data_IF_133953792269
#
_entry.id   IF_133953792269
#
_cell.length_a   1.000
_cell.length_b   1.000
_cell.length_c   1.000
_cell.angle_alpha   90.00
_cell.angle_beta   90.00
_cell.angle_gamma   90.00
#
_symmetry.space_group_name_H-M   'P 1'
#
loop_
_entity.id
_entity.type
_entity.pdbx_description
1 polymer ?
#
# COMPACT_ATOMS: atom_id res chain seq x y z
N UNK A 1 9.07 20.91 6.53
CA UNK A 1 7.80 20.04 6.19
C UNK A 1 7.69 18.95 6.87
N UNK A 2 6.57 18.89 7.24
CA UNK A 2 6.03 17.99 8.56
C UNK A 2 5.04 16.24 7.43
N UNK A 3 5.58 14.97 7.77
CA UNK A 3 5.12 14.67 7.07
C UNK A 3 4.58 13.50 8.09
N UNK A 4 3.16 12.61 7.77
CA UNK A 4 2.60 12.14 8.20
C UNK A 4 2.89 10.31 7.57
N UNK A 5 3.02 9.51 8.03
CA UNK A 5 3.00 8.13 7.72
C UNK A 5 2.29 7.03 8.43
N UNK A 6 0.83 6.71 8.18
CA UNK A 6 -0.14 5.80 9.17
C UNK A 6 -0.39 4.77 8.60
N UNK A 7 -1.52 4.26 9.04
CA UNK A 7 -1.83 2.74 8.85
C UNK A 7 -0.83 1.30 9.09
N UNK A 8 -0.67 0.69 7.49
CA UNK A 8 0.03 -0.50 7.52
C UNK A 8 1.71 -0.02 7.17
N UNK A 9 2.22 0.27 8.20
CA UNK A 9 3.65 0.68 7.99
C UNK A 9 4.53 -0.03 7.76
N UNK A 10 4.34 -1.58 8.35
CA UNK A 10 4.98 -2.54 7.82
C UNK A 10 6.33 -2.64 6.75
N UNK A 11 6.05 -2.06 5.52
CA UNK A 11 7.13 -1.87 4.17
C UNK A 11 7.68 -0.07 4.64
N UNK A 12 7.49 0.53 5.72
CA UNK A 12 8.40 1.61 5.55
C UNK A 12 9.81 1.69 6.63
N UNK A 13 10.58 2.02 5.53
CA UNK A 13 11.77 1.80 6.62
C UNK A 13 12.79 3.42 6.20
N UNK A 14 13.65 3.48 6.63
CA UNK A 14 14.77 4.64 7.30
C UNK A 14 14.56 5.42 5.72
N UNK A 15 15.40 4.29 4.95
CA UNK A 15 15.94 4.50 3.18
C UNK A 15 14.51 4.97 2.37
N UNK A 16 13.27 4.22 2.79
CA UNK A 16 11.60 4.68 1.97
C UNK A 16 11.65 6.31 2.87
N UNK A 17 11.46 6.69 3.93
CA UNK A 17 11.66 7.73 4.05
C UNK A 17 12.66 8.72 3.40
N UNK A 18 13.60 8.40 3.45
CA UNK A 18 14.37 9.46 2.87
C UNK A 18 14.71 9.40 1.23
N UNK A 19 14.37 8.59 0.30
CA UNK A 19 14.02 8.46 -0.69
C UNK A 19 12.50 9.08 -0.84
N UNK A 20 11.40 8.92 -0.53
CA UNK A 20 10.18 9.70 -0.98
C UNK A 20 10.03 11.21 -0.07
N UNK A 21 10.92 11.58 1.14
CA UNK A 21 10.26 12.78 1.92
C UNK A 21 11.66 13.20 2.02
N UNK A 22 12.82 13.51 1.43
CA UNK A 22 14.14 14.11 2.00
C UNK A 22 13.77 15.19 2.84
N UNK A 23 14.65 15.47 3.88
CA UNK A 23 14.74 16.77 4.27
C UNK A 23 13.70 17.37 5.38
N UNK A 24 12.88 15.76 5.49
CA UNK A 24 10.98 16.28 6.23
C UNK A 24 11.19 15.98 7.54
N UNK A 25 10.63 16.07 8.15
CA UNK A 25 10.51 15.75 9.80
C UNK A 25 9.32 15.06 9.33
N UNK A 26 9.49 13.03 10.13
CA UNK A 26 8.18 12.35 9.94
C UNK A 26 7.73 11.93 10.65
N UNK A 27 6.16 11.58 10.86
CA UNK A 27 5.62 11.08 12.22
C UNK A 27 5.01 10.12 11.22
N UNK A 28 5.85 8.42 12.07
CA UNK A 28 4.80 7.20 11.34
C UNK A 28 3.79 6.93 12.70
N UNK A 29 2.70 6.83 12.94
CA UNK A 29 1.53 6.24 13.28
C UNK A 29 1.19 5.25 12.58
N UNK A 30 1.91 3.56 13.07
CA UNK A 30 1.72 2.49 12.12
C UNK A 30 1.21 0.75 13.20
N UNK A 31 0.84 0.16 12.26
CA UNK A 31 1.30 -1.61 13.09
C UNK A 31 2.50 -1.91 13.87
N UNK A 32 3.34 -1.32 13.00
CA UNK A 32 5.01 -1.73 13.35
C UNK A 32 5.64 -0.46 13.69
N UNK A 33 7.10 -0.59 14.14
CA UNK A 33 7.57 0.75 14.85
C UNK A 33 9.16 0.59 14.02
N UNK A 34 9.55 1.17 13.25
CA UNK A 34 10.70 1.78 13.27
C UNK A 34 12.13 0.94 13.81
N UNK A 35 12.68 -0.16 13.43
CA UNK A 35 13.54 -0.46 14.13
C UNK A 35 14.77 0.30 14.87
N UNK A 36 15.02 1.50 13.89
CA UNK A 36 16.13 2.10 14.31
C UNK A 36 15.50 3.80 14.41
N UNK A 37 16.18 4.30 15.30
CA UNK A 37 16.04 5.94 15.43
C UNK A 37 17.52 6.33 15.53
N UNK A 38 18.38 6.41 14.59
CA UNK A 38 19.12 6.89 13.84
C UNK A 38 19.12 8.34 13.99
N UNK A 39 18.12 8.92 13.05
CA UNK A 39 17.66 10.31 12.47
C UNK A 39 16.91 10.87 13.30
N UNK A 40 17.26 12.31 14.08
CA UNK A 40 16.34 13.01 15.13
C UNK A 40 14.90 13.43 14.23
N UNK A 41 14.77 13.35 12.93
CA UNK A 41 13.56 13.81 12.57
C UNK A 41 12.66 12.83 12.10
N UNK A 42 12.18 11.17 12.74
CA UNK A 42 11.89 9.92 12.34
C UNK A 42 11.22 10.06 14.28
N UNK A 43 10.01 10.05 13.86
CA UNK A 43 9.11 9.63 15.50
C UNK A 43 7.89 8.41 15.05
N UNK A 44 8.30 7.04 15.06
CA UNK A 44 7.73 5.96 15.29
C UNK A 44 6.80 5.82 16.46
N UNK A 45 5.53 5.71 16.06
CA UNK A 45 4.53 5.20 17.56
C UNK A 45 3.58 3.96 16.80
N UNK A 46 3.17 3.37 17.76
CA UNK A 46 1.75 2.41 17.45
C UNK A 46 0.85 3.53 17.11
N UNK A 47 -0.30 2.84 16.49
CA UNK A 47 -1.33 3.86 15.73
C UNK A 47 -2.04 4.43 16.83
N UNK A 48 -2.22 5.09 17.08
CA UNK A 48 -3.04 5.92 18.18
C UNK A 48 -4.68 5.75 18.12
N UNK A 49 -5.29 4.86 18.78
CA UNK A 49 -6.61 5.09 18.71
C UNK A 49 -7.74 5.57 19.73
N UNK A 50 -7.55 6.36 20.37
CA UNK A 50 -7.62 7.58 20.92
C UNK A 50 -7.79 8.89 20.14
N UNK A 51 -8.99 9.02 19.89
CA UNK A 51 -9.33 10.49 19.00
C UNK A 51 -8.86 11.60 19.77
N UNK A 52 -8.34 12.04 20.90
CA UNK A 52 -8.20 13.19 21.44
C UNK A 52 -6.45 13.19 21.39
N UNK A 53 -5.50 12.11 21.76
CA UNK A 53 -4.37 11.75 21.67
C UNK A 53 -4.08 11.67 20.24
N UNK A 54 -4.66 11.20 18.94
CA UNK A 54 -4.23 11.79 17.90
C UNK A 54 -4.83 13.55 16.91
N UNK A 55 -5.38 13.64 17.66
CA UNK A 55 -5.81 15.32 17.73
C UNK A 55 -4.77 16.09 18.26
N UNK A 56 -4.01 16.06 19.54
CA UNK A 56 -2.92 16.60 20.07
C UNK A 56 -1.87 16.25 19.03
N UNK A 57 -1.54 14.97 18.46
CA UNK A 57 -0.50 14.53 17.53
C UNK A 57 -0.66 15.98 16.22
N UNK A 58 -1.89 16.09 15.61
CA UNK A 58 -1.94 17.03 14.95
C UNK A 58 -2.06 18.19 15.28
N UNK A 59 -2.37 18.86 16.18
CA UNK A 59 -1.61 19.97 17.07
C UNK A 59 -0.36 20.67 17.53
N UNK A 60 0.16 19.64 17.52
CA UNK A 60 1.82 19.36 17.98
C UNK A 60 2.41 19.35 16.61
N UNK A 61 1.94 18.77 15.46
CA UNK A 61 2.82 18.59 14.22
C UNK A 61 1.63 19.17 12.85
N UNK A 62 2.41 20.35 12.17
CA UNK A 62 1.80 20.75 11.08
C UNK A 62 2.16 20.28 9.96
N UNK A 63 0.87 19.03 9.48
CA UNK A 63 1.45 17.81 8.61
C UNK A 63 1.11 18.77 7.50
N UNK A 64 1.72 18.94 6.11
CA UNK A 64 1.80 19.34 4.70
C UNK A 64 1.23 17.75 4.30
N UNK A 65 1.73 16.65 4.12
CA UNK A 65 1.57 15.77 3.25
C UNK A 65 1.10 14.30 4.10
N UNK A 66 0.25 13.68 4.33
CA UNK A 66 0.05 12.03 5.05
C UNK A 66 0.37 10.94 3.66
N UNK A 67 0.54 9.73 3.82
CA UNK A 67 0.28 8.88 3.17
C UNK A 67 -0.23 8.10 4.34
N UNK A 68 -1.42 7.27 3.60
CA UNK A 68 -1.97 6.36 4.23
C UNK A 68 -1.77 4.95 3.46
N UNK A 69 -1.10 4.14 4.51
CA UNK A 69 -0.76 2.79 3.86
C UNK A 69 -2.33 2.13 4.72
N UNK A 70 -2.69 1.22 3.07
CA UNK A 70 -4.29 0.18 3.66
C UNK A 70 -3.40 -0.65 4.65
N UNK A 71 -4.25 -2.15 5.05
CA UNK A 71 -4.48 -3.05 5.35
C UNK A 71 -4.45 -4.18 4.30
N UNK A 72 -4.71 -3.54 2.82
CA UNK A 72 -5.31 -4.41 1.77
C UNK A 72 -3.54 -4.26 1.02
N UNK A 73 -2.45 -3.71 1.58
CA UNK A 73 -1.19 -3.78 0.76
C UNK A 73 -0.46 -5.09 1.00
N UNK A 74 -1.46 -5.62 1.88
CA UNK A 74 -0.79 -6.98 2.11
C UNK A 74 -2.07 -8.15 1.79
N UNK A 75 -1.49 -9.41 1.65
CA UNK A 75 -2.64 -10.12 1.30
C UNK A 75 -3.23 -11.15 2.32
N UNK A 76 -3.01 -10.73 3.55
CA UNK A 76 -3.48 -10.91 4.76
C UNK A 76 -3.56 -10.17 5.53
N UNK A 77 -3.93 -8.72 5.19
CA UNK A 77 -4.04 -7.51 6.15
C UNK A 77 -5.45 -7.86 6.74
N UNK A 78 -5.65 -7.95 7.93
CA UNK A 78 -6.81 -7.89 8.97
C UNK A 78 -7.34 -6.21 8.87
N UNK A 79 -8.80 -6.76 8.00
CA UNK A 79 -9.61 -5.91 8.01
C UNK A 79 -10.36 -5.20 8.85
N UNK A 80 -10.48 -5.20 10.16
CA UNK A 80 -10.87 -4.73 11.13
C UNK A 80 -10.28 -3.20 11.49
N UNK A 81 -11.29 -1.92 11.77
CA UNK A 81 -10.56 -1.56 12.33
C UNK A 81 -10.05 0.26 11.14
N UNK A 82 -9.58 -0.54 9.95
CA UNK A 82 -9.14 0.58 9.12
C UNK A 82 -9.71 1.47 8.64
N UNK A 83 -11.35 1.60 8.23
CA UNK A 83 -12.57 2.56 8.28
C UNK A 83 -12.23 3.38 9.14
N UNK A 84 -12.26 3.24 10.50
CA UNK A 84 -12.31 4.01 11.53
C UNK A 84 -11.29 4.74 11.71
N UNK A 85 -10.03 4.26 11.35
CA UNK A 85 -8.91 4.74 11.28
C UNK A 85 -8.40 5.89 10.03
N UNK A 86 -8.75 6.01 9.26
CA UNK A 86 -8.99 6.42 7.54
C UNK A 86 -9.62 7.82 8.19
N UNK A 87 -10.96 7.47 8.58
CA UNK A 87 -12.08 8.57 8.72
C UNK A 87 -11.67 9.48 9.93
N UNK A 88 -11.12 8.68 10.74
CA UNK A 88 -10.04 9.97 12.05
C UNK A 88 -9.14 10.44 11.46
N UNK A 89 -8.51 10.36 10.32
CA UNK A 89 -7.49 11.14 10.16
C UNK A 89 -8.25 11.90 9.07
N UNK A 90 -8.84 11.75 8.27
CA UNK A 90 -9.82 12.69 7.53
C UNK A 90 -10.36 13.70 8.00
N UNK A 91 -11.30 13.32 9.33
CA UNK A 91 -11.31 14.31 9.99
C UNK A 91 -10.57 15.27 10.50
N UNK A 92 -9.60 14.97 10.55
CA UNK A 92 -8.56 15.91 11.03
C UNK A 92 -8.11 16.84 10.34
N UNK A 93 -8.44 16.15 8.81
CA UNK A 93 -7.62 16.93 7.63
C UNK A 93 -8.42 18.25 6.97
N UNK A 94 -10.02 18.36 7.37
CA UNK A 94 -10.74 19.21 7.58
C UNK A 94 -10.36 20.57 7.94
N UNK A 95 -9.46 20.43 8.78
CA UNK A 95 -9.45 21.92 9.46
C UNK A 95 -7.93 22.74 8.71
N UNK A 96 -7.09 21.86 7.96
CA UNK A 96 -6.01 21.91 7.29
C UNK A 96 -6.56 21.54 5.59
N UNK A 97 -6.84 22.56 4.81
CA UNK A 97 -7.04 22.47 2.87
C UNK A 97 -5.71 22.52 2.27
N UNK A 98 -4.80 22.83 2.83
CA UNK A 98 -3.40 22.66 2.32
C UNK A 98 -2.70 21.42 2.30
N UNK A 99 -3.37 20.38 3.33
CA UNK A 99 -3.02 19.13 3.50
C UNK A 99 -3.44 17.85 2.02
N UNK A 100 -1.87 17.76 1.72
CA UNK A 100 -2.53 16.78 0.60
C UNK A 100 -1.81 14.89 1.48
N UNK A 101 -3.00 14.13 0.87
CA UNK A 101 -3.04 13.27 1.82
C UNK A 101 -3.18 12.03 0.29
N UNK A 102 -1.90 11.00 0.48
CA UNK A 102 -1.94 10.08 -0.42
C UNK A 102 -2.78 8.41 0.67
N UNK A 103 -3.60 7.88 -0.37
CA UNK A 103 -4.36 6.70 0.23
C UNK A 103 -3.94 5.13 -0.53
N UNK A 104 -2.68 4.56 -0.19
CA UNK A 104 -2.01 3.35 -1.32
C UNK A 104 -3.21 2.28 -0.57
N UNK A 105 -3.51 1.92 -2.06
CA UNK A 105 -4.54 0.50 -1.67
C UNK A 105 -4.11 -0.49 -2.45
N UNK A 106 -4.58 -1.92 -2.57
CA UNK A 106 -4.41 -2.81 -4.06
C UNK A 106 -5.05 -2.44 -4.67
N UNK A 107 -4.99 -3.12 -6.17
CA UNK A 107 -5.73 -2.71 -7.09
C UNK A 107 -6.76 -3.87 -7.67
N UNK A 108 -7.00 -4.78 -6.19
CA UNK A 108 -8.62 -5.14 -6.63
C UNK A 108 -9.82 -4.90 -6.52
N UNK A 109 -9.68 -3.35 -6.54
CA UNK A 109 -11.06 -2.45 -6.92
C UNK A 109 -11.35 -2.26 -8.45
N UNK A 110 -10.42 -2.60 -8.94
CA UNK A 110 -10.52 -2.53 -10.44
C UNK A 110 -10.78 -3.87 -11.17
N UNK A 111 -10.31 -4.73 -10.59
CA UNK A 111 -11.14 -6.23 -10.90
C UNK A 111 -12.80 -6.22 -10.79
N UNK A 112 -13.54 -6.42 -11.10
CA UNK A 112 -14.87 -6.68 -11.12
C UNK A 112 -15.16 -7.69 -10.34
N UNK A 113 -14.98 -8.23 -9.24
CA UNK A 113 -14.73 -9.09 -8.53
C UNK A 113 -15.90 -8.73 -6.85
N UNK A 114 -16.74 -9.65 -6.74
CA UNK A 114 -17.83 -9.52 -6.06
C UNK A 114 -17.21 -10.78 -4.35
N UNK A 115 -15.64 -10.29 -3.92
CA UNK A 115 -15.25 -10.86 -2.85
C UNK A 115 -15.90 -10.21 -1.93
N UNK A 116 -15.66 -9.90 -0.48
CA UNK A 116 -15.30 -9.22 1.25
C UNK A 116 -14.19 -8.22 0.35
N UNK A 117 -13.17 -8.98 0.25
CA UNK A 117 -11.83 -7.90 0.15
C UNK A 117 -12.34 -6.94 -1.61
N UNK A 118 -12.62 -6.77 -2.01
CA UNK A 118 -12.90 -5.92 -3.16
C UNK A 118 -13.63 -5.18 -2.28
N UNK A 119 -14.71 -5.45 -1.40
CA UNK A 119 -16.08 -4.46 -1.17
C UNK A 119 -15.30 -3.82 -0.21
N UNK A 120 -14.80 -3.87 0.06
CA UNK A 120 -13.91 -2.77 1.32
C UNK A 120 -12.89 -2.15 0.79
N UNK A 121 -11.88 -2.45 -0.02
CA UNK A 121 -10.74 -2.16 -0.80
C UNK A 121 -11.85 -0.51 -1.61
N UNK A 122 -13.15 -1.28 -2.01
CA UNK A 122 -13.99 -0.27 -2.70
C UNK A 122 -14.80 0.90 -1.79
N UNK A 123 -15.16 0.30 -0.59
CA UNK A 123 -15.95 0.80 0.38
C UNK A 123 -14.72 2.35 1.07
N UNK A 124 -13.50 1.90 1.50
CA UNK A 124 -12.06 2.62 1.88
C UNK A 124 -11.89 3.65 0.78
N UNK A 125 -11.84 3.33 -0.27
CA UNK A 125 -11.67 4.70 -1.69
C UNK A 125 -12.48 5.18 -1.84
N UNK A 126 -14.02 4.80 -1.41
CA UNK A 126 -15.37 5.85 -1.53
C UNK A 126 -15.20 6.70 -0.37
N UNK A 127 -14.81 6.30 0.71
CA UNK A 127 -14.46 7.30 1.82
C UNK A 127 -13.82 7.82 1.80
N UNK A 128 -12.15 7.88 1.24
CA UNK A 128 -11.55 8.75 0.81
C UNK A 128 -12.20 9.90 -0.29
N UNK A 129 -12.45 9.44 -1.64
CA UNK A 129 -13.30 10.08 -2.37
C UNK A 129 -14.02 11.40 -1.98
N UNK A 130 -15.14 10.59 -1.21
CA UNK A 130 -16.93 11.31 -0.49
C UNK A 130 -16.07 12.79 0.24
N UNK A 131 -14.86 12.09 1.24
CA UNK A 131 -14.65 13.21 2.24
C UNK A 131 -13.57 14.80 1.44
N UNK A 132 -12.65 14.24 0.75
CA UNK A 132 -12.10 15.04 -0.31
C UNK A 132 -12.92 15.89 -1.07
N UNK A 133 -14.30 15.23 -1.83
CA UNK A 133 -15.44 15.99 -2.61
C UNK A 133 -15.84 16.90 -1.31
N UNK A 134 -16.52 16.43 -0.43
CA UNK A 134 -17.55 17.44 0.77
C UNK A 134 -16.82 18.24 1.19
N UNK A 135 -15.35 18.42 1.96
CA UNK A 135 -14.61 18.84 2.66
C UNK A 135 -13.14 19.51 2.10
N UNK A 136 -13.49 19.20 0.80
CA UNK A 136 -12.36 19.99 -0.41
C UNK A 136 -11.05 19.56 0.21
N UNK A 137 -10.60 18.61 0.70
CA UNK A 137 -9.43 17.81 1.09
C UNK A 137 -8.77 17.20 -0.27
N UNK A 138 -7.60 17.76 -0.30
CA UNK A 138 -6.22 17.55 -1.60
C UNK A 138 -6.17 15.74 -1.24
N UNK A 139 -6.95 15.08 -1.38
CA UNK A 139 -7.01 13.57 -1.45
C UNK A 139 -6.65 12.77 -2.68
N UNK A 140 -5.74 11.92 -2.70
CA UNK A 140 -5.73 11.30 -3.95
C UNK A 140 -5.53 9.40 -3.40
N UNK A 141 -5.56 8.94 -4.49
CA UNK A 141 -6.31 7.34 -4.37
C UNK A 141 -4.32 7.03 -5.15
N UNK A 142 -3.54 5.98 -4.58
CA UNK A 142 -2.72 5.04 -5.67
C UNK A 142 -3.39 3.74 -5.78
N UNK A 143 -3.41 2.80 -6.23
CA UNK A 143 -3.69 1.81 -6.88
C UNK A 143 -2.53 0.80 -6.89
N UNK A 144 -1.86 -0.21 -6.25
CA UNK A 144 -0.46 -0.55 -6.20
C UNK A 144 -0.29 -2.00 -6.27
N UNK A 145 0.13 -2.60 -7.35
CA UNK A 145 0.41 -3.42 -7.24
C UNK A 145 0.84 -4.36 -6.17
N UNK A 146 1.03 -6.21 -6.31
CA UNK A 146 1.51 -6.75 -4.87
C UNK A 146 2.88 -5.93 -4.50
N UNK A 147 2.94 -5.24 -3.06
CA UNK A 147 4.58 -4.62 -3.00
C UNK A 147 5.37 -5.99 -2.67
N UNK A 148 6.62 -5.70 -2.74
CA UNK A 148 7.73 -6.27 -2.33
C UNK A 148 8.84 -5.76 -2.23
N UNK A 149 9.33 -6.34 -1.08
CA UNK A 149 11.05 -5.69 -0.12
C UNK A 149 12.09 -7.15 -0.19
N UNK A 150 13.16 -6.14 -0.38
CA UNK A 150 13.90 -7.15 0.26
C UNK A 150 14.00 -7.08 1.64
N UNK A 151 13.73 -6.32 2.78
CA UNK A 151 13.69 -6.07 3.36
C UNK A 151 12.33 -6.28 4.94
N UNK A 152 11.06 -6.36 3.91
CA UNK A 152 9.73 -6.60 4.28
C UNK A 152 9.52 -8.00 4.65
N UNK A 153 9.51 -9.22 5.76
CA UNK A 153 9.33 -10.15 6.23
C UNK A 153 7.87 -10.53 5.98
N UNK A 154 7.15 -9.88 5.79
CA UNK A 154 5.12 -9.97 5.34
C UNK A 154 4.97 -9.84 4.11
N UNK A 155 5.72 -9.35 3.35
CA UNK A 155 5.42 -9.67 1.63
C UNK A 155 4.94 -10.92 0.98
N UNK A 156 4.85 -10.79 0.08
CA UNK A 156 3.96 -12.03 -0.66
C UNK A 156 5.10 -13.01 -0.47
N UNK A 157 6.44 -13.04 -1.34
CA UNK A 157 7.24 -13.24 -1.61
C UNK A 157 7.77 -14.20 -0.41
N UNK A 158 8.56 -13.85 0.57
CA UNK A 158 8.73 -13.67 2.18
C UNK A 158 6.99 -15.27 2.62
N UNK A 159 6.53 -14.53 2.32
CA UNK A 159 5.16 -15.62 3.38
C UNK A 159 5.32 -16.87 2.27
N UNK A 160 4.93 -16.68 1.00
CA UNK A 160 5.23 -17.75 0.06
C UNK A 160 6.06 -18.45 0.10
N UNK A 161 7.38 -18.34 0.28
CA UNK A 161 8.57 -18.46 0.69
C UNK A 161 8.92 -19.55 1.97
N UNK A 162 8.33 -19.02 3.10
CA UNK A 162 8.04 -19.74 4.46
C UNK A 162 6.97 -20.32 4.68
N UNK A 163 6.28 -20.82 3.65
CA UNK A 163 4.91 -21.81 3.78
C UNK A 163 5.87 -22.79 3.37
N UNK A 164 6.02 -22.59 2.21
CA UNK A 164 6.59 -23.48 1.27
C UNK A 164 8.04 -24.68 2.36
N UNK A 165 8.74 -23.66 2.71
CA UNK A 165 9.88 -24.30 3.52
C UNK A 165 9.48 -25.44 4.76
N UNK A 166 8.23 -24.66 5.69
CA UNK A 166 7.49 -24.92 6.43
C UNK A 166 6.53 -26.35 6.39
N UNK A 167 5.54 -26.33 5.43
CA UNK A 167 4.93 -27.10 5.14
C UNK A 167 4.89 -28.01 4.06
N UNK A 168 5.36 -27.45 3.17
CA UNK A 168 5.96 -28.18 2.18
C UNK A 168 4.71 -28.44 1.17
N UNK A 169 4.10 -27.34 1.48
CA UNK A 169 2.52 -27.08 0.52
C UNK A 169 2.31 -25.54 0.00
N UNK A 170 1.93 -25.29 -1.10
CA UNK A 170 1.08 -24.19 -1.39
C UNK A 170 0.17 -24.32 -2.11
N UNK A 171 -0.98 -23.18 -1.46
CA UNK A 171 -2.48 -22.93 -1.91
C UNK A 171 -2.48 -21.74 -2.70
N UNK A 172 -2.69 -21.51 -4.20
CA UNK A 172 -2.72 -20.31 -4.70
C UNK A 172 -4.22 -20.24 -5.03
N UNK A 173 -4.81 -19.59 -4.39
CA UNK A 173 -6.76 -19.07 -5.00
C UNK A 173 -7.08 -18.89 -5.88
N UNK A 174 -5.94 -18.15 -6.84
CA UNK A 174 -6.08 -17.69 -8.25
C UNK A 174 -5.88 -18.78 -9.67
N UNK A 175 -6.14 -18.79 -10.29
CA UNK A 175 -6.24 -19.89 -11.84
C UNK A 175 -4.63 -19.67 -12.17
N UNK A 176 -3.71 -20.81 -12.45
CA UNK A 176 -2.75 -20.64 -13.19
C UNK A 176 -2.47 -19.81 -13.88
N UNK A 177 -3.52 -19.38 -14.74
CA UNK A 177 -2.71 -18.69 -15.99
C UNK A 177 -3.56 -17.48 -15.27
N UNK A 178 -3.54 -17.02 -14.28
CA UNK A 178 -4.39 -15.31 -13.76
C UNK A 178 -2.27 -14.92 -14.03
N UNK A 179 -2.72 -13.77 -13.86
CA UNK A 179 -1.12 -12.68 -13.97
C UNK A 179 -1.52 -12.06 -12.21
N UNK A 180 -0.55 -12.42 -11.80
CA UNK A 180 0.16 -11.63 -10.94
C UNK A 180 0.66 -10.57 -11.16
N UNK A 181 0.87 -8.92 -10.47
CA UNK A 181 1.56 -7.63 -10.89
C UNK A 181 2.47 -6.89 -9.96
N UNK A 182 3.65 -7.07 -9.39
CA UNK A 182 4.54 -6.69 -8.67
C UNK A 182 5.01 -5.32 -8.83
N UNK A 183 5.36 -4.67 -7.88
CA UNK A 183 5.80 -3.13 -7.93
C UNK A 183 7.03 -3.21 -6.53
N UNK A 184 8.26 -2.48 -6.66
CA UNK A 184 9.43 -2.75 -5.64
C UNK A 184 8.93 -1.98 -4.74
N UNK A 185 9.08 -2.05 -3.52
CA UNK A 185 9.08 -0.68 -2.58
C UNK A 185 9.27 0.25 -2.71
N UNK A 186 11.00 0.42 -3.27
CA UNK A 186 12.21 1.26 -3.58
C UNK A 186 11.62 2.26 -4.86
N UNK A 187 10.88 1.51 -5.31
CA UNK A 187 10.40 1.90 -6.90
C UNK A 187 9.41 3.37 -6.37
N UNK A 188 8.23 2.32 -5.99
CA UNK A 188 7.27 3.10 -5.31
C UNK A 188 7.43 4.44 -4.48
N UNK A 189 9.30 4.45 -3.37
CA UNK A 189 9.26 5.71 -2.70
C UNK A 189 9.84 6.72 -3.98
N UNK A 190 10.40 6.90 -5.06
CA UNK A 190 10.43 7.42 -5.96
C UNK A 190 9.19 7.55 -6.54
N UNK A 191 8.31 6.66 -6.53
CA UNK A 191 6.83 7.83 -7.54
C UNK A 191 5.87 8.33 -6.01
N UNK A 192 6.20 8.24 -4.92
CA UNK A 192 5.52 9.25 -4.27
C UNK A 192 6.19 10.15 -4.39
N UNK A 193 7.75 10.43 -4.04
CA UNK A 193 8.39 12.23 -4.11
C UNK A 193 7.78 12.56 -5.09
N UNK A 194 8.19 12.29 -6.83
CA UNK A 194 7.13 12.22 -7.84
C UNK A 194 5.90 13.15 -7.52
N UNK A 195 4.78 11.93 -7.18
CA UNK A 195 3.49 12.82 -6.86
C UNK A 195 3.23 13.71 -6.37
N UNK A 196 4.03 13.84 -5.15
CA UNK A 196 3.73 14.80 -3.66
C UNK A 196 4.56 16.79 -4.41
N UNK A 197 5.44 16.21 -5.61
CA UNK A 197 6.00 17.42 -5.92
C UNK A 197 5.24 17.82 -7.46
N UNK A 198 4.84 16.98 -8.34
CA UNK A 198 3.94 17.25 -9.25
C UNK A 198 2.57 16.44 -8.93
N UNK A 199 1.73 17.66 -8.09
CA UNK A 199 0.49 16.70 -7.31
C UNK A 199 -0.60 16.25 -8.39
N UNK A 200 -1.28 17.69 -9.32
CA UNK A 200 -1.78 16.88 -10.63
C UNK A 200 -3.26 17.22 -10.53
N UNK A 201 -3.93 16.46 -11.57
CA UNK A 201 -5.21 17.10 -11.05
C UNK A 201 -5.75 15.34 -10.51
N UNK A 202 -5.68 14.67 -11.38
CA UNK A 202 -6.13 13.00 -11.60
C UNK A 202 -5.94 13.23 -9.98
N UNK A 203 -7.57 12.20 -9.56
CA UNK A 203 -7.45 12.10 -7.84
C UNK A 203 -7.22 10.30 -7.38
N UNK A 204 -7.92 9.80 -8.65
CA UNK A 204 -7.01 7.74 -8.48
C UNK A 204 -6.32 7.41 -9.68
N UNK A 205 -5.24 7.41 -9.45
CA UNK A 205 -3.65 6.57 -10.27
C UNK A 205 -3.73 5.03 -10.35
N UNK A 206 -3.38 4.78 -10.93
CA UNK A 206 -3.04 3.12 -11.17
C UNK A 206 -1.69 3.32 -11.37
N UNK A 207 -0.61 1.88 -9.73
CA UNK A 207 0.31 2.40 -9.89
C UNK A 207 0.79 1.03 -11.45
N UNK A 208 1.71 1.41 -12.24
CA UNK A 208 2.64 0.48 -13.12
C UNK A 208 3.37 -1.25 -12.17
N UNK A 209 2.99 -1.92 -12.97
CA UNK A 209 4.13 -2.92 -12.31
C UNK A 209 5.28 -3.05 -12.51
N UNK A 210 6.20 -3.20 -11.86
CA UNK A 210 7.65 -3.40 -12.76
C UNK A 210 7.77 -4.87 -13.06
N UNK A 211 7.26 -5.69 -12.83
CA UNK A 211 7.27 -7.51 -13.38
C UNK A 211 5.85 -7.82 -13.14
N UNK A 212 5.59 -8.67 -13.95
CA UNK A 212 4.38 -9.40 -14.10
C UNK A 212 4.37 -11.10 -14.28
N UNK A 213 3.83 -11.72 -14.03
CA UNK A 213 4.00 -13.19 -14.26
C UNK A 213 2.97 -14.02 -13.76
N UNK A 214 2.32 -15.03 -14.83
CA UNK A 214 1.64 -16.13 -14.23
C UNK A 214 2.05 -16.38 -12.98
N UNK A 215 0.67 -17.26 -12.30
CA UNK A 215 0.82 -17.91 -11.10
C UNK A 215 1.49 -19.51 -11.50
N UNK A 216 1.32 -20.22 -12.68
CA UNK A 216 1.83 -20.95 -13.55
C UNK A 216 3.24 -20.68 -13.52
N UNK A 217 3.66 -19.87 -13.84
CA UNK A 217 5.28 -19.89 -14.23
C UNK A 217 5.92 -19.09 -12.69
N UNK A 218 5.48 -18.32 -11.79
CA UNK A 218 5.73 -18.79 -10.61
C UNK A 218 5.75 -19.98 -10.10
N UNK A 219 4.75 -20.85 -9.73
CA UNK A 219 4.85 -22.13 -9.56
C UNK A 219 6.48 -22.58 -9.93
N UNK A 220 6.60 -22.71 -11.30
CA UNK A 220 8.37 -23.10 -12.05
C UNK A 220 9.16 -22.26 -11.36
N UNK A 221 9.23 -21.21 -10.70
CA UNK A 221 10.24 -20.86 -10.26
C UNK A 221 10.55 -21.14 -8.63
N UNK A 222 9.61 -20.97 -7.84
CA UNK A 222 9.07 -21.88 -6.63
C UNK A 222 9.75 -23.57 -6.84
N UNK A 223 9.66 -24.28 -7.74
CA UNK A 223 9.84 -25.39 -7.98
C UNK A 223 11.32 -25.32 -8.09
N UNK A 224 12.59 -24.65 -9.44
CA UNK A 224 13.36 -24.14 -8.73
C UNK A 224 14.19 -23.79 -7.69
N UNK A 225 13.78 -23.18 -7.15
CA UNK A 225 14.21 -22.24 -6.16
C UNK A 225 14.13 -23.13 -4.70
N UNK A 226 13.10 -23.82 -4.30
CA UNK A 226 12.78 -24.62 -3.12
C UNK A 226 12.98 -26.40 -3.32
N UNK A 227 14.19 -26.91 -2.82
CA UNK A 227 14.62 -28.36 -3.40
C UNK A 227 13.76 -29.46 -2.23
N UNK A 228 13.50 -30.18 -3.22
CA UNK A 228 12.40 -31.04 -2.83
C UNK A 228 11.12 -31.05 -3.14
N UNK A 229 9.99 -32.04 -2.59
CA UNK A 229 8.61 -32.46 -3.07
C UNK A 229 7.20 -31.05 -2.74
N UNK A 230 7.29 -30.18 -3.68
CA UNK A 230 6.60 -29.27 -2.96
C UNK A 230 4.54 -29.62 -3.58
N UNK A 231 3.84 -29.97 -2.62
CA UNK A 231 2.22 -30.03 -3.11
C UNK A 231 1.61 -28.58 -3.28
N UNK A 232 1.53 -27.95 -4.83
CA UNK A 232 1.48 -26.76 -5.40
C UNK A 232 -0.38 -27.17 -5.64
N UNK A 233 -0.97 -26.21 -5.43
CA UNK A 233 -2.47 -26.39 -5.77
C UNK A 233 -3.24 -25.35 -5.99
N UNK A 234 -3.79 -25.22 -6.92
CA UNK A 234 -5.08 -24.41 -7.53
C UNK A 234 -6.54 -24.56 -6.80
N UNK A 235 -7.05 -23.35 -6.22
CA UNK A 235 -8.35 -23.56 -5.71
C UNK A 235 -9.25 -23.31 -6.83
N UNK A 236 -9.06 -22.21 -7.70
CA UNK A 236 -10.23 -21.70 -8.42
C UNK A 236 -9.22 -21.39 -9.90
N UNK A 237 -9.65 -23.09 -10.38
CA UNK A 237 -8.99 -22.94 -11.99
C UNK A 237 -9.88 -22.46 -13.12
N UNK A 238 -10.78 -21.37 -12.39
CA UNK A 238 -11.59 -21.33 -13.84
C UNK A 238 -11.78 -20.16 -14.01
N UNK A 239 -11.43 -19.00 -13.12
CA UNK A 239 -12.00 -17.40 -13.43
C UNK A 239 -10.65 -16.52 -13.63
N UNK A 240 -10.21 -16.05 -14.63
CA UNK A 240 -9.02 -15.29 -15.15
C UNK A 240 -9.92 -13.64 -14.91
N UNK A 241 -9.06 -12.81 -14.47
CA UNK A 241 -9.11 -11.91 -14.29
C UNK A 241 -8.05 -11.18 -15.85
N UNK A 242 -9.06 -10.39 -16.83
CA UNK A 242 -8.07 -9.74 -17.44
C UNK A 242 -7.80 -8.37 -17.93
N UNK A 243 -8.51 -7.60 -16.67
CA UNK A 243 -8.58 -6.09 -16.48
C UNK A 243 -7.28 -5.72 -16.16
N UNK A 244 -6.44 -5.41 -17.12
CA UNK A 244 -5.18 -4.12 -17.25
C UNK A 244 -5.42 -2.86 -16.70
N UNK A 245 -4.87 -2.37 -15.16
CA UNK A 245 -4.92 -0.94 -14.70
C UNK A 245 -4.52 -0.25 -15.46
N UNK A 246 -5.27 1.15 -16.34
CA UNK A 246 -4.70 2.37 -16.95
C UNK A 246 -3.46 3.02 -16.37
N UNK A 247 -2.85 2.46 -16.45
CA UNK A 247 -1.23 3.37 -15.89
C UNK A 247 -0.88 4.79 -16.76
N UNK A 248 -1.42 4.92 -17.97
CA UNK A 248 -0.88 6.17 -18.54
C UNK A 248 -0.64 7.57 -18.14
N UNK A 249 -1.27 7.69 -17.40
CA UNK A 249 -1.25 8.95 -16.45
C UNK A 249 0.58 8.94 -15.78
N UNK A 250 0.35 7.75 -14.72
CA UNK A 250 1.71 7.28 -14.30
C UNK A 250 3.13 7.60 -15.24
N UNK A 251 2.53 7.21 -16.23
CA UNK A 251 3.75 6.86 -16.91
C UNK A 251 3.92 8.47 -18.00
N UNK A 252 3.09 8.86 -17.93
CA UNK A 252 3.28 10.14 -19.15
C UNK A 252 3.52 11.43 -17.85
N UNK A 253 2.37 11.55 -17.07
CA UNK A 253 2.64 12.79 -16.51
C UNK A 253 4.11 12.79 -15.01
N UNK A 254 4.18 11.88 -14.68
CA UNK A 254 5.16 11.48 -13.78
C UNK A 254 6.35 11.02 -14.26
N UNK A 255 6.77 10.57 -15.42
CA UNK A 255 7.63 9.78 -16.13
C UNK A 255 8.29 8.40 -15.33
N UNK A 256 7.14 7.87 -15.15
CA UNK A 256 7.71 6.86 -14.12
C UNK A 256 7.25 5.28 -15.00
N UNK A 257 8.48 4.52 -15.16
CA UNK A 257 8.27 3.02 -16.59
C UNK A 257 8.17 3.43 -17.59
#
# INVERSE_FOLDING_TARGET
MEVLLAGNTGYVTETFIEESFPECDVVVLGNEMLKSNRKKNILSRPFIKDEKELKEIFETYEFERIVYFSNYLTMHGRMTGELEQLRQILQLCKKNKEIRMLYLTGQESIYNITSGKTLLVSAAENVVMEYGNMYQINTKILRIPHLYSAVYTQDFFYKLFTEAEESGKIVFEESPEQNIYFVCMDDLAELLYKVYDNWGKERCLNVPDCFRQSFSDLEKEIRKTIPGKLDIRYQNSGQIYKVQPDDQIIRHEYGWF
#
